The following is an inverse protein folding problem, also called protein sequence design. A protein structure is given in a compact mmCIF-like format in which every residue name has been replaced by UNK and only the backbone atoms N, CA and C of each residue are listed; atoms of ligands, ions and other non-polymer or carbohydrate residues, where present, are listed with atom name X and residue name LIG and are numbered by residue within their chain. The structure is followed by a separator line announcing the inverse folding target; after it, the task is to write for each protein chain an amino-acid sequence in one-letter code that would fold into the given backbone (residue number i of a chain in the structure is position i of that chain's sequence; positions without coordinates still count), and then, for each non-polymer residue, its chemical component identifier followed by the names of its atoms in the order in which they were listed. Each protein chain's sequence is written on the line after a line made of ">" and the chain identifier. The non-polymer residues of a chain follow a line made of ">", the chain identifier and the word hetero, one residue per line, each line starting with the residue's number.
data_IF_227372917544
#
_entry.id   IF_227372917544
#
_cell.length_a   1.000
_cell.length_b   1.000
_cell.length_c   1.000
_cell.angle_alpha   90.00
_cell.angle_beta   90.00
_cell.angle_gamma   90.00
#
_symmetry.space_group_name_H-M   'P 1'
#
loop_
_entity.id
_entity.type
_entity.pdbx_description
1 polymer ?
#
# COMPACT_ATOMS: atom_id res chain seq x y z
N UNK A 1 -19.98 -2.71 -21.50
CA UNK A 1 -18.86 -2.06 -20.98
C UNK A 1 -19.76 -0.90 -19.53
N UNK A 2 -19.34 -0.98 -18.38
CA UNK A 2 -20.02 -0.35 -18.00
C UNK A 2 -19.61 1.22 -17.70
N UNK A 3 -20.39 2.02 -17.76
CA UNK A 3 -20.38 3.15 -17.32
C UNK A 3 -20.21 4.21 -15.52
N UNK A 4 -19.76 4.73 -15.20
CA UNK A 4 -19.38 5.37 -13.42
C UNK A 4 -19.72 6.46 -13.99
N UNK A 5 -20.58 6.86 -13.21
CA UNK A 5 -21.30 9.03 -12.91
C UNK A 5 -21.12 9.06 -11.91
N UNK A 6 -20.02 9.88 -11.19
CA UNK A 6 -19.01 10.51 -10.09
C UNK A 6 -20.35 11.73 -9.84
N UNK A 7 -21.47 12.16 -9.16
CA UNK A 7 -21.81 13.23 -8.18
C UNK A 7 -21.28 13.76 -7.25
N UNK A 8 -21.54 14.89 -7.11
CA UNK A 8 -20.87 15.62 -5.88
C UNK A 8 -19.70 15.38 -5.60
N UNK A 9 -19.04 15.47 -6.50
CA UNK A 9 -17.69 15.71 -6.32
C UNK A 9 -17.12 16.84 -6.08
N UNK A 10 -16.22 17.15 -4.81
CA UNK A 10 -16.04 18.04 -4.50
C UNK A 10 -15.32 19.17 -5.75
N UNK A 11 -14.96 20.19 -5.57
CA UNK A 11 -14.08 21.18 -7.06
C UNK A 11 -13.01 21.24 -7.16
N UNK A 12 -12.76 21.01 -5.51
CA UNK A 12 -11.11 20.98 -5.32
C UNK A 12 -10.50 19.68 -5.93
N UNK A 13 -11.28 18.56 -5.29
CA UNK A 13 -10.90 17.30 -5.58
C UNK A 13 -11.34 16.67 -7.64
N UNK A 14 -11.94 17.40 -7.94
CA UNK A 14 -12.29 16.97 -9.36
C UNK A 14 -10.96 18.22 -10.10
N UNK A 15 -10.66 19.42 -9.85
CA UNK A 15 -9.73 20.48 -10.16
C UNK A 15 -7.72 19.79 -10.37
N UNK A 16 -7.74 18.69 -8.56
CA UNK A 16 -7.14 18.35 -8.93
C UNK A 16 -6.47 16.83 -10.30
N UNK A 17 -8.03 16.23 -9.73
CA UNK A 17 -7.68 15.35 -10.79
C UNK A 17 -7.19 15.70 -12.29
N UNK A 18 -8.08 16.42 -12.97
CA UNK A 18 -8.36 17.29 -13.95
C UNK A 18 -6.52 17.77 -14.10
N UNK A 19 -5.47 18.53 -13.50
CA UNK A 19 -4.45 19.04 -13.12
C UNK A 19 -3.37 17.87 -13.78
N UNK A 20 -3.73 16.68 -12.66
CA UNK A 20 -3.02 15.97 -13.15
C UNK A 20 -3.13 14.79 -14.11
N UNK A 21 -4.74 14.47 -14.59
CA UNK A 21 -4.78 14.27 -16.01
C UNK A 21 -4.16 14.74 -17.12
N UNK A 22 -3.98 16.33 -17.35
CA UNK A 22 -3.22 17.54 -17.82
C UNK A 22 -1.65 16.84 -17.75
N UNK A 23 -1.11 17.22 -16.43
CA UNK A 23 0.24 16.35 -16.33
C UNK A 23 0.92 15.10 -17.39
N UNK A 24 -0.37 14.22 -16.98
CA UNK A 24 0.06 12.81 -17.66
C UNK A 24 -0.02 12.70 -19.01
N UNK A 25 -0.33 13.99 -19.98
CA UNK A 25 -1.21 13.56 -21.06
C UNK A 25 -2.48 13.00 -21.64
N UNK A 26 -3.18 13.22 -20.17
CA UNK A 26 -4.54 12.05 -20.56
C UNK A 26 -5.65 13.00 -20.76
N UNK A 27 -6.71 12.82 -21.35
CA UNK A 27 -7.87 12.76 -20.84
C UNK A 27 -8.30 12.48 -19.22
N UNK A 28 -9.05 13.94 -18.56
CA UNK A 28 -9.58 12.97 -17.14
C UNK A 28 -10.30 11.75 -17.54
N UNK A 29 -11.07 11.28 -18.64
CA UNK A 29 -11.58 10.39 -18.51
C UNK A 29 -10.85 9.17 -18.63
N UNK A 30 -9.93 8.88 -19.16
CA UNK A 30 -8.63 8.22 -19.33
C UNK A 30 -7.95 7.87 -17.91
N UNK A 31 -7.57 8.87 -17.50
CA UNK A 31 -6.86 8.90 -16.32
C UNK A 31 -7.49 8.24 -15.19
N UNK A 32 -8.88 8.92 -14.93
CA UNK A 32 -9.54 8.23 -13.91
C UNK A 32 -10.18 6.89 -14.46
N UNK A 33 -10.21 6.20 -15.26
CA UNK A 33 -10.02 4.94 -15.82
C UNK A 33 -9.06 4.09 -15.09
N UNK A 34 -7.88 4.76 -15.56
CA UNK A 34 -6.76 4.15 -15.01
C UNK A 34 -6.76 3.89 -13.56
N UNK A 35 -6.69 4.78 -12.55
CA UNK A 35 -6.86 5.44 -11.69
C UNK A 35 -7.91 4.04 -10.68
N UNK A 36 -9.10 4.27 -11.66
CA UNK A 36 -9.87 3.10 -11.02
C UNK A 36 -9.41 1.53 -10.63
N UNK A 37 -8.93 1.51 -12.03
CA UNK A 37 -8.54 0.01 -12.34
C UNK A 37 -6.85 -0.31 -11.58
N UNK A 38 -6.46 0.91 -11.27
CA UNK A 38 -5.53 1.01 -10.19
C UNK A 38 -5.54 0.13 -8.76
N UNK A 39 -6.87 1.27 -8.51
CA UNK A 39 -7.47 1.15 -7.25
C UNK A 39 -8.21 -0.15 -6.68
N UNK A 40 -8.33 -0.88 -7.67
CA UNK A 40 -8.93 -2.36 -7.40
C UNK A 40 -7.62 -3.32 -7.45
N UNK A 41 -6.54 -2.74 -9.12
CA UNK A 41 -5.74 -4.48 -8.96
C UNK A 41 -4.71 -4.04 -8.18
N UNK A 42 -4.12 -2.86 -7.63
CA UNK A 42 -3.32 -2.96 -6.22
C UNK A 42 -4.14 -3.63 -4.82
N UNK A 43 -2.94 -4.47 -4.68
CA UNK A 43 -3.65 -4.99 -3.19
C UNK A 43 -4.06 -4.00 -2.19
N UNK A 44 -5.17 -3.97 -1.81
CA UNK A 44 -5.62 -2.88 -0.65
C UNK A 44 -4.61 -3.16 0.21
N UNK A 45 -4.52 -1.86 0.82
CA UNK A 45 -3.27 -1.40 1.98
C UNK A 45 -3.44 -2.14 3.04
N UNK A 46 -4.70 -2.71 3.08
CA UNK A 46 -5.69 -3.78 4.32
C UNK A 46 -5.39 -4.93 3.86
N UNK A 47 -5.58 -5.23 2.84
CA UNK A 47 -4.57 -6.88 2.22
C UNK A 47 -3.26 -7.02 2.57
N UNK A 48 -2.40 -6.13 2.07
CA UNK A 48 -1.05 -5.81 2.33
C UNK A 48 -0.25 -6.08 3.08
N UNK A 49 -1.32 -5.33 4.61
CA UNK A 49 -1.37 -5.31 5.66
C UNK A 49 -1.31 -6.76 6.28
N UNK A 50 -2.93 -7.67 6.26
CA UNK A 50 -3.06 -8.79 6.62
C UNK A 50 -2.10 -9.70 6.06
N UNK A 51 -1.76 -9.60 4.63
CA UNK A 51 -0.57 -10.96 4.18
C UNK A 51 0.31 -10.61 4.93
N UNK A 52 0.99 -9.50 5.14
CA UNK A 52 2.47 -9.57 5.84
C UNK A 52 1.78 -10.17 7.32
N UNK A 53 0.94 -9.45 8.33
CA UNK A 53 0.45 -9.99 9.45
C UNK A 53 0.12 -12.13 9.77
N UNK A 54 -0.20 -12.29 8.39
CA UNK A 54 -0.34 -13.75 8.10
C UNK A 54 1.15 -14.19 7.85
N UNK A 55 2.03 -13.64 7.32
CA UNK A 55 3.39 -14.02 7.02
C UNK A 55 4.17 -14.03 8.51
N UNK A 56 3.88 -12.94 9.31
CA UNK A 56 4.55 -12.88 10.27
C UNK A 56 3.59 -14.09 11.73
N UNK A 57 2.85 -13.98 11.14
CA UNK A 57 2.27 -15.33 12.32
C UNK A 57 2.76 -16.60 11.82
N UNK A 58 2.68 -16.83 10.79
CA UNK A 58 3.32 -18.22 10.06
C UNK A 58 4.45 -18.12 9.98
N UNK A 59 5.63 -17.83 10.48
CA UNK A 59 7.16 -18.02 10.48
C UNK A 59 7.20 -18.17 11.91
N UNK A 60 7.16 -18.94 12.46
CA UNK A 60 7.41 -19.48 13.61
C UNK A 60 9.13 -19.75 14.16
N UNK A 61 9.54 -18.51 13.67
CA UNK A 61 10.62 -17.76 14.28
C UNK A 61 10.50 -17.01 15.14
N UNK A 62 10.69 -16.88 16.25
CA UNK A 62 10.40 -15.73 17.13
C UNK A 62 11.43 -14.74 16.68
N UNK A 63 10.62 -13.64 16.62
CA UNK A 63 11.85 -12.46 15.98
C UNK A 63 12.76 -12.28 17.17
N UNK A 64 14.27 -11.67 16.44
CA UNK A 64 15.41 -11.49 17.57
C UNK A 64 14.87 -11.41 19.07
N UNK A 65 14.96 -11.90 19.85
CA UNK A 65 14.81 -11.18 20.93
C UNK A 65 15.77 -10.82 21.92
N UNK A 66 15.29 -10.01 22.53
CA UNK A 66 16.16 -9.27 23.35
C UNK A 66 17.06 -10.11 24.18
N UNK A 67 16.65 -11.49 24.26
CA UNK A 67 17.28 -12.45 25.37
C UNK A 67 18.41 -13.17 24.16
N UNK A 68 18.01 -13.07 23.23
CA UNK A 68 18.89 -13.68 21.92
C UNK A 68 20.01 -12.60 21.87
N UNK A 69 19.82 -11.76 21.88
CA UNK A 69 21.06 -10.31 21.41
C UNK A 69 21.81 -10.60 22.97
N UNK A 70 21.38 -10.81 23.97
CA UNK A 70 22.03 -10.69 25.06
C UNK A 70 22.79 -12.02 25.29
N UNK A 71 22.02 -12.93 24.81
CA UNK A 71 23.05 -13.97 24.71
C UNK A 71 24.08 -14.22 23.69
N UNK A 72 23.81 -13.54 22.57
CA UNK A 72 24.80 -13.56 21.85
C UNK A 72 26.01 -12.47 22.11
N UNK A 73 25.49 -11.04 22.94
CA UNK A 73 26.60 -10.18 23.73
C UNK A 73 27.43 -10.92 24.78
N UNK A 74 26.78 -11.58 25.38
CA UNK A 74 27.66 -12.66 26.28
C UNK A 74 28.58 -13.94 25.87
N UNK A 75 28.47 -14.64 25.13
CA UNK A 75 28.76 -15.48 23.83
C UNK A 75 30.50 -14.60 23.42
N UNK A 76 29.91 -13.58 23.01
CA UNK A 76 31.40 -12.56 22.29
C UNK A 76 31.88 -11.94 23.53
N UNK A 77 31.94 -11.86 24.89
CA UNK A 77 32.64 -10.95 26.00
C UNK A 77 32.86 -12.36 27.11
N UNK A 78 32.88 -13.46 26.89
CA UNK A 78 33.04 -14.55 27.63
C UNK A 78 33.85 -15.73 27.51
N UNK A 79 34.24 -15.92 25.92
CA UNK A 79 35.62 -16.46 25.43
C UNK A 79 36.73 -15.61 25.38
#
# INVERSE_FOLDING_TARGET
>A
MATIQVRDLPEDVAETYRRRATAAGQSLQTYMRTKLIEGVRGRDKAEAIEILEQALASTASPGISRETIEASRRELRGG
#
